data_IF_701380079318
#
_entry.id   IF_701380079318
#
_cell.length_a   1.000
_cell.length_b   1.000
_cell.length_c   1.000
_cell.angle_alpha   90.00
_cell.angle_beta   90.00
_cell.angle_gamma   90.00
#
_symmetry.space_group_name_H-M   'P 1'
#
loop_
_entity.id
_entity.type
_entity.pdbx_description
1 polymer ?
#
# COMPACT_ATOMS: atom_id res chain seq x y z
N UNK A 1 -20.66 -27.19 -22.57
CA UNK A 1 -20.14 -26.24 -23.53
C UNK A 1 -19.36 -25.83 -22.13
N UNK A 2 -18.09 -26.33 -22.04
CA UNK A 2 -17.57 -25.46 -21.29
C UNK A 2 -16.52 -24.06 -21.25
N UNK A 3 -16.79 -23.10 -21.27
CA UNK A 3 -16.34 -21.67 -21.25
C UNK A 3 -14.89 -21.42 -20.21
N UNK A 4 -13.76 -21.42 -20.85
CA UNK A 4 -12.82 -21.44 -20.04
C UNK A 4 -12.46 -19.94 -20.17
N UNK A 5 -12.84 -19.59 -18.66
CA UNK A 5 -12.10 -18.02 -18.36
C UNK A 5 -10.82 -17.63 -18.83
N UNK A 6 -10.78 -17.27 -19.47
CA UNK A 6 -9.20 -16.82 -19.55
C UNK A 6 -8.92 -15.57 -19.13
N UNK A 7 -8.19 -15.51 -17.81
CA UNK A 7 -7.64 -14.67 -17.03
C UNK A 7 -6.13 -13.58 -17.87
N UNK A 8 -7.07 -12.31 -17.73
CA UNK A 8 -6.32 -11.80 -18.86
C UNK A 8 -4.93 -11.25 -18.01
N UNK A 9 -3.83 -11.30 -18.77
CA UNK A 9 -2.92 -10.93 -18.45
C UNK A 9 -2.55 -9.43 -17.86
N UNK A 10 -1.64 -9.10 -16.96
CA UNK A 10 -1.52 -8.16 -16.40
C UNK A 10 -1.01 -7.54 -16.88
N UNK A 11 -2.01 -5.75 -17.22
CA UNK A 11 -1.62 -4.57 -17.83
C UNK A 11 -0.47 -3.90 -17.71
N UNK A 12 0.96 -3.12 -17.25
CA UNK A 12 1.87 -2.10 -17.56
C UNK A 12 1.34 -1.47 -16.17
N UNK A 13 -0.03 -1.41 -16.00
CA UNK A 13 -0.53 -0.28 -14.83
C UNK A 13 -1.27 -1.07 -13.28
N UNK A 14 -0.96 -1.88 -13.72
CA UNK A 14 -2.10 -3.63 -12.96
C UNK A 14 -0.41 -4.18 -11.54
N UNK A 15 -0.82 -3.87 -10.46
CA UNK A 15 0.12 -3.80 -9.18
C UNK A 15 -0.44 -4.87 -8.50
N UNK A 16 0.44 -6.05 -8.36
CA UNK A 16 0.36 -6.73 -7.24
C UNK A 16 -0.01 -6.14 -5.65
N UNK A 17 -0.84 -6.50 -4.88
CA UNK A 17 -0.51 -5.75 -3.14
C UNK A 17 0.65 -6.54 -2.72
N UNK A 18 2.00 -5.99 -2.51
CA UNK A 18 3.25 -6.56 -2.10
C UNK A 18 2.87 -6.93 -0.47
N UNK A 19 3.41 -8.03 0.17
CA UNK A 19 3.41 -8.67 1.81
C UNK A 19 3.76 -7.66 2.36
N UNK A 20 3.25 -7.46 3.35
CA UNK A 20 4.02 -6.34 4.37
C UNK A 20 5.07 -7.01 5.58
N UNK A 21 5.39 -7.79 4.99
CA UNK A 21 6.37 -8.44 6.30
C UNK A 21 7.49 -8.24 5.33
N UNK A 22 8.41 -7.56 6.21
CA UNK A 22 10.34 -7.16 6.21
C UNK A 22 9.64 -5.48 6.12
N UNK A 23 8.65 -4.55 6.25
CA UNK A 23 8.32 -3.70 5.62
C UNK A 23 8.81 -2.54 6.58
N UNK A 24 9.39 -3.16 7.99
CA UNK A 24 10.68 -2.11 8.53
C UNK A 24 11.98 -2.03 8.27
N UNK A 25 12.55 -3.16 7.36
CA UNK A 25 13.44 -3.02 6.73
C UNK A 25 13.89 -2.60 5.46
N UNK A 26 12.66 -2.19 4.91
CA UNK A 26 12.90 -1.07 2.83
C UNK A 26 13.29 0.48 3.65
N UNK A 27 13.67 0.56 2.65
CA UNK A 27 13.81 2.61 2.68
C UNK A 27 13.35 3.21 1.56
N UNK A 28 12.64 2.31 0.66
CA UNK A 28 12.31 3.07 -0.80
C UNK A 28 10.65 2.14 -0.19
N UNK A 29 10.11 2.79 -0.96
CA UNK A 29 8.13 2.52 -0.68
C UNK A 29 7.32 3.24 -2.44
N UNK A 30 6.58 2.31 -2.82
CA UNK A 30 5.12 2.71 -3.98
C UNK A 30 6.34 1.77 -5.09
N UNK A 31 5.51 1.61 -6.46
CA UNK A 31 6.38 0.71 -6.99
C UNK A 31 7.69 1.45 -8.37
N UNK A 32 7.27 3.18 -7.86
CA UNK A 32 8.42 3.83 -8.76
C UNK A 32 9.77 4.50 -7.78
N UNK A 33 9.63 3.32 -6.09
CA UNK A 33 10.24 3.56 -5.40
C UNK A 33 9.94 5.65 -4.88
N UNK A 34 9.21 6.04 -4.94
CA UNK A 34 9.04 7.27 -4.81
C UNK A 34 9.05 8.38 -3.39
N UNK A 35 8.61 7.00 -2.60
CA UNK A 35 8.48 7.29 -1.02
C UNK A 35 9.60 6.61 -0.53
N UNK A 36 10.32 8.00 0.37
CA UNK A 36 11.29 6.81 2.05
C UNK A 36 10.76 7.23 2.98
N UNK A 37 9.26 6.79 3.42
CA UNK A 37 8.75 6.73 4.42
C UNK A 37 7.52 6.53 4.56
N UNK A 38 6.75 5.03 5.59
CA UNK A 38 5.24 4.65 5.06
C UNK A 38 4.73 5.62 5.45
N UNK A 39 4.72 6.80 6.06
CA UNK A 39 3.84 7.72 6.32
C UNK A 39 3.57 8.35 4.73
N UNK A 40 4.50 8.97 4.46
CA UNK A 40 4.42 9.37 2.45
C UNK A 40 4.58 8.41 1.54
N UNK A 41 4.42 6.71 1.84
CA UNK A 41 3.75 5.87 0.82
C UNK A 41 2.22 6.07 0.79
N UNK A 42 1.98 5.78 2.30
CA UNK A 42 0.53 5.53 2.17
C UNK A 42 -0.34 7.24 1.82
N UNK A 43 0.15 8.44 2.05
CA UNK A 43 -0.46 9.64 1.61
C UNK A 43 -0.49 9.66 0.11
N UNK A 44 0.26 8.83 -0.47
CA UNK A 44 0.78 8.71 -1.72
C UNK A 44 0.31 7.23 -2.74
N UNK A 45 -0.80 6.79 -2.36
CA UNK A 45 -1.38 5.96 -2.98
C UNK A 45 -2.69 6.87 -3.42
N UNK A 46 -3.60 6.01 -4.32
CA UNK A 46 -4.91 6.32 -4.76
C UNK A 46 -5.50 5.54 -5.95
N UNK A 47 -6.59 5.55 -6.30
CA UNK A 47 -7.53 4.16 -7.16
C UNK A 47 -7.83 3.56 -5.67
N UNK A 48 -7.44 1.58 -5.88
CA UNK A 48 -8.04 1.21 -4.96
C UNK A 48 -7.48 1.14 -3.58
N UNK A 49 -6.48 2.03 -3.31
CA UNK A 49 -5.84 2.43 -1.68
C UNK A 49 -6.70 3.78 -1.33
N UNK A 50 -7.55 3.66 -2.25
CA UNK A 50 -7.99 5.52 -1.65
C UNK A 50 -8.41 5.81 -0.81
N UNK A 51 -9.37 5.23 -0.26
CA UNK A 51 -10.22 4.74 0.62
C UNK A 51 -9.62 4.84 2.62
N UNK A 52 -8.52 3.57 1.73
CA UNK A 52 -7.91 3.21 3.17
C UNK A 52 -6.47 4.94 3.44
N UNK A 53 -5.89 5.09 2.54
CA UNK A 53 -5.37 6.22 2.52
C UNK A 53 -6.46 7.77 3.63
N UNK A 54 -7.51 7.59 2.68
CA UNK A 54 -7.92 8.61 3.23
C UNK A 54 -8.28 8.52 4.50
N UNK A 55 -8.88 6.71 5.08
CA UNK A 55 -8.79 6.80 6.38
C UNK A 55 -7.77 7.18 7.80
N UNK A 56 -6.81 6.50 7.20
CA UNK A 56 -5.25 7.33 7.64
C UNK A 56 -5.13 8.47 7.74
N UNK A 57 -5.68 9.13 6.85
CA UNK A 57 -5.48 10.76 6.74
C UNK A 57 -6.52 11.43 7.68
N UNK A 58 -7.64 10.55 8.14
CA UNK A 58 -8.37 11.29 8.93
C UNK A 58 -8.30 10.45 10.23
N UNK A 59 -7.35 9.83 11.05
CA UNK A 59 -7.00 9.43 12.08
C UNK A 59 -6.60 10.62 13.08
N UNK A 60 -7.30 10.31 14.38
CA UNK A 60 -6.59 11.55 15.23
C UNK A 60 -4.60 10.96 15.68
N UNK A 61 -4.49 12.03 16.02
CA UNK A 61 -3.04 12.08 16.12
C UNK A 61 -2.28 10.91 16.65
N UNK A 62 -2.99 10.56 17.71
CA UNK A 62 -2.78 9.12 18.54
C UNK A 62 -3.03 7.81 18.06
N UNK A 63 -3.92 7.21 17.11
CA UNK A 63 -4.15 6.17 15.97
C UNK A 63 -3.36 6.21 15.20
N UNK A 64 -3.19 7.72 14.69
CA UNK A 64 -1.85 8.23 13.70
C UNK A 64 -0.61 7.54 13.81
N UNK A 65 -0.18 7.60 14.93
CA UNK A 65 1.27 7.55 15.55
C UNK A 65 0.91 5.48 16.13
N UNK A 66 0.08 5.18 16.60
CA UNK A 66 -0.14 3.81 17.01
C UNK A 66 -0.14 3.35 15.29
N UNK A 67 -0.30 3.37 14.33
CA UNK A 67 -0.32 2.42 13.55
C UNK A 67 0.84 2.73 12.99
N UNK A 68 1.61 3.85 12.87
CA UNK A 68 3.02 4.14 12.30
C UNK A 68 3.95 3.29 13.29
N UNK A 69 3.98 2.98 14.19
CA UNK A 69 4.53 2.52 15.41
C UNK A 69 4.23 0.72 14.94
N UNK A 70 3.12 0.42 14.84
CA UNK A 70 2.79 -1.26 14.01
C UNK A 70 3.80 -1.52 13.11
N UNK A 71 2.99 -0.72 12.03
CA UNK A 71 3.97 -0.62 10.61
C UNK A 71 5.31 -0.49 10.39
N UNK A 72 6.27 0.36 11.40
CA UNK A 72 7.74 0.12 12.01
C UNK A 72 7.98 -0.97 12.70
N UNK A 73 6.83 -2.19 12.95
CA UNK A 73 7.56 -3.47 13.83
C UNK A 73 7.81 -4.47 13.02
N UNK A 74 7.20 -4.51 11.57
CA UNK A 74 6.88 -5.53 10.71
C UNK A 74 7.67 -6.26 9.83
#
# INVERSE_FOLDING_TARGET
MLTALSKAAPKGTEFRTAPLWGLSRRDRFMHDGGSNTIEKAILRHGGEAQNARDRFGGLSPADHDALLAFLDSL
#
